data_IF_712234370501
#
_entry.id   IF_712234370501
#
_cell.length_a   1.000
_cell.length_b   1.000
_cell.length_c   1.000
_cell.angle_alpha   90.00
_cell.angle_beta   90.00
_cell.angle_gamma   90.00
#
_symmetry.space_group_name_H-M   'P 1'
#
loop_
_entity.id
_entity.type
_entity.pdbx_description
1 polymer ?
#
# COMPACT_ATOMS: atom_id res chain seq x y z
N UNK A 1 -3.07 -17.69 19.80
CA UNK A 1 -1.66 -17.19 19.50
C UNK A 1 -0.83 -17.15 18.40
N UNK A 2 -0.78 -15.48 17.68
CA UNK A 2 -0.28 -15.99 16.47
C UNK A 2 1.44 -16.23 16.40
N UNK A 3 2.47 -17.43 15.91
CA UNK A 3 3.70 -17.22 16.00
C UNK A 3 4.32 -16.11 16.47
N UNK A 4 5.01 -16.48 17.10
CA UNK A 4 6.13 -15.19 16.76
C UNK A 4 6.83 -15.11 15.95
N UNK A 5 7.32 -13.63 14.63
CA UNK A 5 8.01 -13.73 13.64
C UNK A 5 9.50 -14.06 13.60
N UNK A 6 9.62 -15.14 13.40
CA UNK A 6 10.91 -15.64 13.38
C UNK A 6 11.93 -14.75 12.33
N UNK A 7 13.25 -14.49 12.39
CA UNK A 7 13.57 -13.98 11.36
C UNK A 7 13.89 -14.74 10.44
N UNK A 8 13.85 -14.26 9.12
CA UNK A 8 13.70 -15.05 7.77
C UNK A 8 14.72 -15.78 7.79
N UNK A 9 14.41 -16.97 7.09
CA UNK A 9 15.77 -17.89 6.89
C UNK A 9 16.45 -16.89 5.43
N UNK A 10 17.59 -17.70 5.70
CA UNK A 10 18.91 -17.04 4.94
C UNK A 10 18.19 -17.08 3.59
N UNK A 11 17.45 -18.39 2.97
CA UNK A 11 17.14 -18.99 2.29
C UNK A 11 16.04 -18.31 1.42
N UNK A 12 15.34 -17.53 2.61
CA UNK A 12 13.71 -16.65 1.93
C UNK A 12 14.60 -14.66 2.19
N UNK A 13 15.29 -14.82 2.83
CA UNK A 13 16.01 -13.41 2.23
C UNK A 13 16.60 -13.00 0.94
N UNK A 14 17.29 -14.54 0.87
CA UNK A 14 18.01 -14.65 -0.68
C UNK A 14 16.70 -14.60 -1.59
N UNK A 15 16.15 -15.19 -1.18
CA UNK A 15 14.76 -15.57 -2.18
C UNK A 15 13.79 -14.01 -2.62
N UNK A 16 14.02 -12.97 -1.53
CA UNK A 16 12.71 -11.35 -1.65
C UNK A 16 14.23 -11.18 -2.17
N UNK A 17 15.40 -10.70 -2.14
CA UNK A 17 16.13 -10.08 -2.99
C UNK A 17 16.25 -10.68 -4.36
N UNK A 18 16.09 -11.31 -4.63
CA UNK A 18 16.12 -12.32 -6.06
C UNK A 18 14.94 -11.44 -6.91
N UNK A 19 13.58 -11.48 -6.06
CA UNK A 19 12.36 -11.03 -6.62
C UNK A 19 12.04 -9.83 -6.64
N UNK A 20 13.08 -9.00 -5.64
CA UNK A 20 13.27 -7.81 -5.23
C UNK A 20 13.51 -7.09 -6.51
N UNK A 21 14.54 -7.37 -7.05
CA UNK A 21 15.91 -7.65 -8.12
C UNK A 21 14.85 -7.59 -9.44
N UNK A 22 14.68 -8.61 -9.76
CA UNK A 22 13.38 -9.20 -10.77
C UNK A 22 11.97 -7.64 -11.01
N UNK A 23 12.07 -7.30 -9.97
CA UNK A 23 11.00 -6.92 -10.09
C UNK A 23 11.21 -5.10 -10.52
N UNK A 24 12.38 -4.60 -9.38
CA UNK A 24 13.01 -3.30 -10.45
C UNK A 24 13.41 -3.63 -11.49
N UNK A 25 14.26 -4.14 -12.25
CA UNK A 25 14.29 -4.86 -13.65
C UNK A 25 13.25 -4.57 -14.69
N UNK A 26 12.38 -5.31 -13.78
CA UNK A 26 11.16 -5.10 -14.65
C UNK A 26 10.37 -3.83 -15.08
N UNK A 27 10.12 -3.48 -14.25
CA UNK A 27 9.88 -1.70 -13.87
C UNK A 27 10.50 -0.47 -14.24
N UNK A 28 11.79 -0.88 -14.21
CA UNK A 28 12.72 -0.11 -14.63
C UNK A 28 12.66 -0.17 -15.91
N UNK A 29 13.42 -1.19 -16.92
CA UNK A 29 13.06 -1.77 -18.32
C UNK A 29 11.41 -1.02 -18.79
N UNK A 30 10.40 -1.28 -18.04
CA UNK A 30 9.27 -0.87 -18.41
C UNK A 30 8.96 0.87 -18.72
N UNK A 31 10.01 1.55 -17.40
CA UNK A 31 9.90 2.92 -17.94
C UNK A 31 10.76 3.53 -19.13
N UNK A 32 11.71 2.86 -19.08
CA UNK A 32 12.69 2.60 -20.61
C UNK A 32 12.22 2.33 -21.84
N UNK A 33 11.15 1.33 -21.87
CA UNK A 33 10.67 1.24 -23.02
C UNK A 33 9.47 2.54 -23.33
N UNK A 34 8.38 2.73 -22.39
CA UNK A 34 8.06 4.12 -22.31
C UNK A 34 8.67 4.83 -22.85
N UNK A 35 9.42 5.48 -22.36
CA UNK A 35 10.27 6.69 -22.59
C UNK A 35 11.25 6.30 -24.65
N UNK A 36 11.27 4.90 -24.83
CA UNK A 36 11.61 4.41 -26.07
C UNK A 36 10.66 4.16 -27.09
N UNK A 37 9.50 4.32 -26.32
CA UNK A 37 8.78 4.01 -27.53
C UNK A 37 8.35 5.24 -27.78
N UNK A 38 7.81 6.68 -26.75
CA UNK A 38 7.50 7.73 -27.29
C UNK A 38 8.53 8.98 -27.98
N UNK A 39 10.19 8.69 -27.72
CA UNK A 39 11.17 9.16 -28.30
C UNK A 39 11.60 8.67 -29.90
N UNK A 40 11.41 7.25 -29.61
CA UNK A 40 11.59 7.06 -30.88
C UNK A 40 10.96 6.10 -32.13
N UNK A 41 9.50 5.68 -32.08
CA UNK A 41 8.63 5.77 -32.68
C UNK A 41 7.66 6.60 -32.82
N UNK A 42 7.07 7.63 -31.75
CA UNK A 42 6.52 8.59 -31.75
C UNK A 42 7.07 10.10 -31.85
N UNK A 43 6.05 11.29 -31.75
CA UNK A 43 6.61 12.15 -31.90
C UNK A 43 7.48 13.06 -30.84
N UNK A 44 7.73 12.55 -29.36
CA UNK A 44 8.46 12.61 -28.78
C UNK A 44 7.58 13.17 -27.87
N UNK A 45 8.25 14.30 -26.82
CA UNK A 45 7.01 15.29 -25.66
C UNK A 45 7.30 16.82 -26.29
N UNK A 46 5.90 17.18 -25.59
CA UNK A 46 5.46 18.26 -25.80
C UNK A 46 4.37 18.70 -24.43
N UNK A 47 4.20 20.00 -24.91
CA UNK A 47 3.14 20.37 -23.86
C UNK A 47 2.86 21.42 -24.88
N UNK A 48 1.70 21.29 -25.87
CA UNK A 48 1.19 22.19 -26.67
C UNK A 48 0.00 21.74 -27.22
N UNK A 49 -0.70 20.75 -26.48
CA UNK A 49 -2.12 20.08 -27.40
C UNK A 49 -2.05 19.04 -28.19
N UNK A 50 -0.51 19.01 -28.18
CA UNK A 50 0.11 17.97 -29.73
C UNK A 50 -0.04 16.62 -29.26
N UNK A 51 0.26 15.78 -30.37
CA UNK A 51 0.17 14.16 -30.12
C UNK A 51 1.63 14.28 -29.16
N UNK A 52 2.28 15.07 -28.90
CA UNK A 52 3.62 14.84 -27.99
C UNK A 52 3.42 15.42 -26.64
N UNK A 53 2.04 15.88 -26.28
CA UNK A 53 1.23 15.91 -25.15
C UNK A 53 0.79 14.64 -24.63
N UNK A 54 0.25 14.37 -25.71
CA UNK A 54 -0.57 13.13 -25.27
C UNK A 54 0.24 11.83 -25.01
N UNK A 55 1.17 12.25 -25.35
CA UNK A 55 2.69 11.24 -25.28
C UNK A 55 3.37 11.18 -23.81
N UNK A 56 3.26 12.22 -23.04
CA UNK A 56 3.22 12.30 -21.27
C UNK A 56 2.31 11.10 -20.34
N UNK A 57 1.57 10.78 -21.17
CA UNK A 57 0.56 9.69 -20.84
C UNK A 57 0.80 8.62 -20.34
N UNK A 58 1.33 7.95 -21.57
CA UNK A 58 1.73 6.50 -21.29
C UNK A 58 3.13 6.45 -20.71
N UNK A 59 4.05 7.41 -20.81
CA UNK A 59 5.13 7.85 -19.56
C UNK A 59 5.13 7.87 -18.22
N UNK A 60 3.47 8.69 -18.24
CA UNK A 60 3.55 9.28 -16.81
C UNK A 60 2.48 8.15 -15.99
N UNK A 61 2.04 7.42 -16.68
CA UNK A 61 0.98 6.34 -16.05
C UNK A 61 2.07 4.86 -15.60
N UNK A 62 3.39 4.44 -16.88
CA UNK A 62 3.78 3.80 -16.38
C UNK A 62 4.76 3.73 -15.50
N UNK A 63 5.43 4.96 -15.05
CA UNK A 63 6.62 5.78 -14.10
C UNK A 63 5.94 5.47 -12.78
N UNK A 64 4.59 6.34 -13.30
CA UNK A 64 3.60 6.95 -11.74
C UNK A 64 3.10 5.67 -11.39
N UNK A 65 2.07 5.64 -11.77
CA UNK A 65 1.22 4.44 -11.53
C UNK A 65 1.14 2.74 -11.69
N UNK A 66 2.36 2.67 -12.38
CA UNK A 66 2.61 1.05 -12.39
C UNK A 66 3.89 1.32 -11.47
N UNK A 67 4.94 1.74 -11.66
CA UNK A 67 6.22 1.76 -11.34
C UNK A 67 6.30 1.61 -9.54
N UNK A 68 6.78 3.30 -9.65
CA UNK A 68 6.64 4.01 -8.25
C UNK A 68 5.52 3.37 -7.33
N UNK A 69 4.58 3.65 -7.83
CA UNK A 69 3.11 2.71 -6.88
C UNK A 69 3.12 1.36 -6.71
N UNK A 70 4.15 0.52 -7.70
CA UNK A 70 4.36 -0.48 -7.15
C UNK A 70 5.33 -0.93 -6.13
N UNK A 71 6.66 0.07 -6.25
CA UNK A 71 7.64 0.13 -5.13
C UNK A 71 7.17 0.32 -3.84
N UNK A 72 5.98 1.49 -3.73
CA UNK A 72 5.18 1.85 -2.82
C UNK A 72 4.22 0.29 -2.08
N UNK A 73 3.78 -0.11 -2.61
CA UNK A 73 3.05 -1.72 -2.06
C UNK A 73 4.17 -2.14 -1.33
N UNK A 74 5.15 -2.27 -2.00
CA UNK A 74 6.36 -3.62 -1.06
C UNK A 74 7.28 -2.77 -0.19
N UNK A 75 6.97 -1.33 0.27
CA UNK A 75 7.90 -0.81 0.84
C UNK A 75 8.14 -0.94 2.33
N UNK A 76 7.07 -1.81 2.53
CA UNK A 76 6.80 -2.54 4.09
C UNK A 76 7.91 -3.52 4.08
N UNK A 77 7.87 -4.55 3.18
CA UNK A 77 8.33 -5.52 3.17
C UNK A 77 9.96 -6.16 3.40
N UNK A 78 10.86 -5.04 2.68
CA UNK A 78 11.57 -4.73 3.10
C UNK A 78 12.84 -4.84 3.89
N UNK A 79 13.50 -6.15 4.16
CA UNK A 79 13.88 -6.71 5.62
C UNK A 79 14.97 -5.50 6.60
N UNK A 80 15.60 -4.95 5.21
CA UNK A 80 16.79 -4.44 6.38
C UNK A 80 15.80 -2.91 6.98
N UNK A 81 14.07 -2.55 6.47
CA UNK A 81 13.42 -1.73 7.02
C UNK A 81 12.56 -2.11 8.22
N UNK A 82 12.77 -3.24 8.81
CA UNK A 82 12.02 -3.48 9.80
C UNK A 82 12.70 -3.10 11.25
N UNK A 83 13.60 -2.67 11.28
CA UNK A 83 14.12 -2.09 12.51
C UNK A 83 14.14 -0.85 12.57
N UNK A 84 13.74 0.19 11.34
CA UNK A 84 13.52 1.81 11.00
C UNK A 84 12.37 1.61 11.93
N UNK A 85 12.26 2.87 12.15
CA UNK A 85 11.42 3.44 12.43
C UNK A 85 9.65 3.56 11.67
N UNK A 86 8.61 2.94 12.13
CA UNK A 86 7.67 2.78 11.48
C UNK A 86 6.71 3.80 11.33
N UNK A 87 7.09 4.79 11.82
CA UNK A 87 6.74 6.35 11.13
C UNK A 87 7.59 7.12 10.03
N UNK A 88 8.73 7.10 10.30
CA UNK A 88 9.37 6.90 8.95
C UNK A 88 9.20 6.16 7.75
N UNK A 89 8.34 4.59 7.57
CA UNK A 89 8.08 4.03 6.76
C UNK A 89 6.35 4.46 6.34
N UNK A 90 5.78 4.90 7.19
CA UNK A 90 4.68 5.78 6.93
C UNK A 90 4.85 7.00 6.16
N UNK A 91 5.80 7.72 6.43
CA UNK A 91 6.16 8.50 5.11
C UNK A 91 6.55 8.51 4.00
N UNK A 92 7.73 7.84 4.08
CA UNK A 92 8.04 7.10 2.64
C UNK A 92 6.86 6.23 1.87
N UNK A 93 6.13 5.42 2.35
CA UNK A 93 5.10 4.79 1.82
C UNK A 93 3.98 5.97 1.62
N UNK A 94 3.98 7.06 2.44
CA UNK A 94 2.40 7.71 1.88
C UNK A 94 3.14 9.35 0.66
N UNK A 95 5.15 9.40 1.02
CA UNK A 95 4.94 9.68 -0.38
C UNK A 95 5.10 9.39 -1.48
N UNK A 96 5.48 7.95 -1.81
CA UNK A 96 5.64 7.26 -2.86
C UNK A 96 4.47 7.56 -3.77
N UNK A 97 3.59 7.26 -2.80
CA UNK A 97 1.80 7.27 -3.42
C UNK A 97 1.41 8.77 -3.81
N UNK A 98 1.93 9.65 -2.99
CA UNK A 98 1.61 11.01 -3.27
C UNK A 98 2.47 11.51 -4.64
N UNK A 99 3.74 10.90 -4.38
CA UNK A 99 4.22 10.88 -6.06
C UNK A 99 3.33 10.57 -7.17
N UNK A 100 3.54 9.01 -7.06
CA UNK A 100 2.59 8.09 -8.31
C UNK A 100 1.44 9.27 -8.26
N UNK A 101 0.27 9.55 -7.44
CA UNK A 101 -0.45 10.34 -7.66
C UNK A 101 -0.47 11.96 -9.05
N UNK A 102 0.33 12.38 -8.31
CA UNK A 102 0.94 13.66 -8.58
C UNK A 102 1.33 13.56 -10.92
N UNK A 103 2.25 12.20 -10.74
CA UNK A 103 2.24 11.88 -12.17
C UNK A 103 0.98 11.32 -12.80
N UNK A 104 0.33 10.89 -12.21
CA UNK A 104 -1.39 10.02 -12.74
C UNK A 104 -2.42 11.62 -13.12
N UNK A 105 -2.00 12.17 -12.22
CA UNK A 105 -2.73 13.61 -12.32
C UNK A 105 -2.51 14.33 -13.69
N UNK A 106 -1.06 14.86 -13.67
CA UNK A 106 -0.48 15.26 -15.24
C UNK A 106 -1.04 14.52 -16.17
N UNK A 107 -0.51 13.42 -16.03
CA UNK A 107 -0.91 11.67 -17.15
C UNK A 107 -2.47 12.04 -17.66
N UNK A 108 -3.07 12.47 -16.38
CA UNK A 108 -4.84 13.12 -17.37
C UNK A 108 -5.05 14.06 -18.00
N UNK A 109 -4.71 15.30 -17.27
CA UNK A 109 -4.75 15.75 -17.83
C UNK A 109 -3.69 16.45 -19.40
N UNK A 110 -2.85 16.10 -19.82
CA UNK A 110 -2.46 15.80 -20.53
C UNK A 110 -2.72 15.13 -21.76
N UNK A 111 -4.02 14.44 -21.68
CA UNK A 111 -5.16 13.57 -22.53
C UNK A 111 -6.08 14.59 -22.74
N UNK A 112 -7.12 15.41 -21.62
CA UNK A 112 -7.73 16.04 -21.26
C UNK A 112 -7.24 17.41 -22.48
N UNK A 113 -6.18 17.99 -22.01
CA UNK A 113 -6.19 18.92 -23.25
C UNK A 113 -5.34 18.56 -24.17
N UNK A 114 -5.05 17.35 -24.68
CA UNK A 114 -4.83 17.01 -26.23
C UNK A 114 -6.13 16.62 -26.93
N UNK A 115 -6.91 16.41 -26.05
CA UNK A 115 -8.30 15.53 -26.75
C UNK A 115 -9.38 17.05 -27.06
N UNK A 116 -9.07 17.80 -26.21
CA UNK A 116 -9.99 19.39 -26.16
C UNK A 116 -9.24 20.06 -27.41
N UNK A 117 -8.18 20.29 -27.39
CA UNK A 117 -7.52 20.78 -28.83
C UNK A 117 -7.66 20.15 -29.85
N UNK A 118 -7.89 18.68 -29.84
CA UNK A 118 -7.93 17.62 -31.41
C UNK A 118 -9.58 17.86 -31.59
N UNK A 119 -10.31 18.38 -30.65
CA UNK A 119 -11.64 17.79 -30.74
C UNK A 119 -12.25 16.47 -30.10
N UNK A 120 -11.48 15.52 -30.00
CA UNK A 120 -11.86 14.38 -29.85
C UNK A 120 -12.83 14.00 -28.57
N UNK A 121 -13.93 13.54 -29.16
CA UNK A 121 -14.65 13.22 -27.49
C UNK A 121 -14.06 12.20 -26.45
N UNK A 122 -14.03 13.34 -25.14
CA UNK A 122 -13.57 12.41 -23.89
C UNK A 122 -14.39 11.51 -22.81
N UNK A 123 -13.99 10.69 -22.64
CA UNK A 123 -14.57 9.58 -21.86
C UNK A 123 -15.63 8.53 -22.61
N UNK A 124 -15.20 8.07 -23.92
CA UNK A 124 -16.06 7.21 -24.32
C UNK A 124 -15.68 5.62 -23.80
N UNK A 125 -14.17 5.44 -24.06
CA UNK A 125 -13.41 3.95 -23.92
C UNK A 125 -13.64 3.50 -22.72
N UNK A 126 -13.65 2.07 -22.66
CA UNK A 126 -13.37 1.56 -21.72
C UNK A 126 -11.73 1.55 -20.68
N UNK A 127 -11.11 1.95 -21.39
CA UNK A 127 -9.66 2.41 -20.95
C UNK A 127 -9.81 3.74 -20.02
N UNK A 128 -10.71 4.25 -20.64
CA UNK A 128 -11.03 5.77 -19.82
C UNK A 128 -12.26 5.49 -18.80
N UNK A 129 -12.94 4.49 -18.67
CA UNK A 129 -14.13 4.64 -17.61
C UNK A 129 -13.20 4.10 -16.16
N UNK A 130 -12.02 2.49 -16.82
CA UNK A 130 -11.60 1.83 -15.76
C UNK A 130 -10.42 2.75 -15.21
N UNK A 131 -9.92 3.45 -16.17
CA UNK A 131 -8.64 4.56 -15.96
C UNK A 131 -8.78 5.57 -14.32
N UNK A 132 -9.96 6.82 -15.21
CA UNK A 132 -10.74 7.44 -14.21
C UNK A 132 -11.33 6.71 -13.00
N UNK A 133 -12.15 5.78 -12.90
CA UNK A 133 -12.12 4.83 -11.77
C UNK A 133 -10.79 4.78 -11.37
N UNK A 134 -10.14 3.90 -11.12
CA UNK A 134 -8.81 3.89 -11.21
C UNK A 134 -7.99 4.72 -9.95
N UNK A 135 -8.11 6.03 -10.67
CA UNK A 135 -7.50 7.42 -10.02
C UNK A 135 -8.35 8.32 -8.80
N UNK A 136 -9.67 7.94 -9.07
CA UNK A 136 -10.98 8.11 -7.97
C UNK A 136 -10.46 7.26 -6.93
N UNK A 137 -10.61 6.51 -6.91
CA UNK A 137 -10.54 5.57 -5.44
C UNK A 137 -8.98 5.34 -5.26
N UNK A 138 -7.70 5.48 -5.66
CA UNK A 138 -6.31 6.01 -5.45
C UNK A 138 -6.59 7.28 -4.96
N UNK A 139 -7.10 7.99 -5.37
CA UNK A 139 -7.38 9.77 -4.37
C UNK A 139 -8.17 9.04 -3.67
N UNK A 140 -9.22 8.34 -2.83
CA UNK A 140 -9.74 7.94 -1.80
C UNK A 140 -9.09 7.22 -0.64
N UNK A 141 -8.24 6.52 -1.41
CA UNK A 141 -7.35 5.40 -0.87
C UNK A 141 -5.96 6.40 -0.34
N UNK A 142 -5.43 6.95 -1.10
CA UNK A 142 -4.04 7.83 -0.23
C UNK A 142 -4.79 8.97 1.10
N UNK A 143 -6.12 9.66 0.43
CA UNK A 143 -6.29 10.85 1.08
C UNK A 143 -6.70 9.88 2.67
N UNK A 144 -7.58 8.69 3.17
CA UNK A 144 -8.34 8.02 3.81
C UNK A 144 -6.54 7.03 4.76
N UNK A 145 -5.65 6.86 3.71
CA UNK A 145 -4.49 6.66 4.51
C UNK A 145 -3.92 7.27 5.14
N UNK A 146 -3.51 8.81 4.37
CA UNK A 146 -2.90 9.66 5.25
C UNK A 146 -3.73 10.17 6.56
N UNK A 147 -5.25 10.06 6.56
CA UNK A 147 -5.80 10.97 7.55
C UNK A 147 -6.16 9.40 8.98
N UNK A 148 -6.52 8.40 8.16
CA UNK A 148 -6.25 7.39 9.55
C UNK A 148 -4.95 6.62 10.04
N UNK A 149 -3.94 6.41 9.12
CA UNK A 149 -2.93 5.42 9.43
C UNK A 149 -1.52 6.38 9.43
N UNK A 150 -1.42 7.51 9.04
CA UNK A 150 -0.12 8.72 9.19
C UNK A 150 -0.58 9.36 10.32
N UNK A 151 -1.88 10.23 10.33
CA UNK A 151 -2.44 11.41 11.57
C UNK A 151 -2.64 10.21 13.07
N UNK A 152 -1.97 11.23 14.01
CA UNK A 152 -2.28 10.70 15.18
C UNK A 152 -3.96 10.42 15.91
N UNK A 153 -5.02 11.31 15.42
CA UNK A 153 -6.14 11.27 16.14
C UNK A 153 -7.07 10.14 15.71
N UNK A 154 -6.95 9.30 14.73
CA UNK A 154 -7.76 7.83 14.47
C UNK A 154 -7.88 6.84 15.46
N UNK A 155 -8.59 6.54 16.19
CA UNK A 155 -8.89 4.94 17.45
C UNK A 155 -8.03 4.15 16.78
N UNK A 156 -8.11 2.96 17.69
CA UNK A 156 -7.20 1.75 17.55
C UNK A 156 -8.44 1.19 16.98
N UNK A 157 -9.64 1.18 17.21
CA UNK A 157 -10.32 -0.06 16.39
C UNK A 157 -10.83 0.33 15.49
N UNK A 158 -10.41 2.32 14.70
CA UNK A 158 -10.88 1.74 13.49
C UNK A 158 -9.67 1.62 12.50
N UNK A 159 -8.32 1.80 12.92
CA UNK A 159 -7.27 1.37 12.27
C UNK A 159 -7.41 0.10 12.35
N UNK A 160 -7.77 -0.87 12.97
CA UNK A 160 -7.87 -2.14 12.80
C UNK A 160 -8.88 -2.76 11.91
N UNK A 161 -10.24 -1.78 11.94
CA UNK A 161 -11.42 -2.41 11.27
C UNK A 161 -10.72 -1.96 9.53
N UNK A 162 -10.29 -0.82 9.30
CA UNK A 162 -10.18 -0.49 8.05
C UNK A 162 -8.62 -1.08 7.47
N UNK A 163 -7.66 -1.13 7.94
CA UNK A 163 -6.58 -1.78 7.78
C UNK A 163 -6.63 -3.04 6.52
N UNK A 164 -7.37 -4.08 6.82
CA UNK A 164 -7.59 -5.52 5.86
C UNK A 164 -8.35 -4.54 4.56
N UNK A 165 -9.22 -4.11 4.69
CA UNK A 165 -9.83 -2.88 3.46
C UNK A 165 -9.23 -2.64 2.76
N UNK A 166 -8.11 -1.45 3.01
CA UNK A 166 -6.77 -0.55 2.82
C UNK A 166 -5.88 -1.44 2.47
N UNK A 167 -5.67 -2.86 2.55
CA UNK A 167 -4.55 -3.71 2.01
C UNK A 167 -5.27 -4.42 0.47
N UNK A 168 -6.29 -5.08 0.97
CA UNK A 168 -7.29 -5.25 -0.22
C UNK A 168 -7.72 -4.35 -1.72
N UNK A 169 -7.66 -2.77 -1.26
CA UNK A 169 -8.23 -1.88 -1.77
C UNK A 169 -6.83 -1.69 -2.83
N UNK A 170 -5.90 -1.49 -2.06
CA UNK A 170 -4.61 -0.99 -2.67
C UNK A 170 -3.71 -1.84 -3.78
N UNK A 171 -4.44 -3.42 -3.37
CA UNK A 171 -3.81 -4.26 -4.51
C UNK A 171 -4.69 -4.39 -5.49
N UNK A 172 -6.40 -4.09 -4.91
CA UNK A 172 -7.14 -4.43 -6.33
C UNK A 172 -7.13 -3.31 -7.23
N UNK A 173 -6.51 -1.91 -6.95
CA UNK A 173 -6.43 -0.53 -7.83
C UNK A 173 -5.48 -0.42 -8.60
N UNK A 174 -4.10 -1.21 -7.70
CA UNK A 174 -2.86 -2.04 -8.66
C UNK A 174 -3.08 -2.74 -9.62
N UNK A 175 -4.04 -3.76 -9.45
CA UNK A 175 -4.43 -4.95 -10.24
C UNK A 175 -5.28 -4.05 -11.57
N UNK A 176 -6.22 -3.00 -11.24
CA UNK A 176 -7.16 -2.12 -12.07
C UNK A 176 -6.21 -1.02 -13.24
N UNK A 177 -5.21 -0.57 -12.34
CA UNK A 177 -4.36 0.13 -13.17
C UNK A 177 -3.67 -0.44 -14.22
N UNK A 178 -2.84 -2.19 -14.23
CA UNK A 178 -2.22 -2.33 -15.03
C UNK A 178 -2.86 -2.53 -15.92
N UNK A 179 -4.47 -3.59 -15.55
CA UNK A 179 -5.24 -3.74 -16.57
C UNK A 179 -6.04 -2.58 -17.79
N UNK A 180 -6.08 -1.53 -16.96
CA UNK A 180 -6.33 0.01 -17.54
C UNK A 180 -5.11 0.37 -18.72
N UNK A 181 -3.65 0.19 -17.79
CA UNK A 181 -2.65 1.04 -18.52
C UNK A 181 -2.42 -0.15 -20.56
N UNK A 182 -2.37 -1.67 -20.21
CA UNK A 182 -2.98 -2.79 -21.24
C UNK A 182 -4.30 -2.31 -22.01
N UNK A 183 -5.05 -2.22 -22.02
CA UNK A 183 -6.00 -1.21 -22.79
C UNK A 183 -5.41 -0.10 -23.47
N UNK A 184 -5.27 0.52 -22.76
CA UNK A 184 -4.82 1.97 -23.24
C UNK A 184 -3.70 1.66 -24.27
N UNK A 185 -2.67 0.62 -24.04
CA UNK A 185 -1.61 0.96 -25.16
C UNK A 185 -2.27 -0.13 -26.21
N UNK A 186 -3.07 -0.80 -26.13
CA UNK A 186 -3.96 -1.54 -27.06
C UNK A 186 -4.83 -0.53 -27.81
N UNK A 187 -5.64 0.59 -27.08
CA UNK A 187 -6.03 1.36 -28.11
C UNK A 187 -5.14 2.17 -28.63
N UNK A 188 -4.18 2.36 -28.11
CA UNK A 188 -3.12 3.53 -28.49
C UNK A 188 -2.42 2.92 -29.84
N UNK A 189 -1.76 1.94 -30.13
CA UNK A 189 -1.23 0.59 -31.23
C UNK A 189 -2.61 1.02 -32.39
N UNK A 190 -3.17 0.45 -31.93
CA UNK A 190 -4.55 0.23 -32.83
C UNK A 190 -5.22 1.80 -33.68
N UNK A 191 -4.85 2.80 -32.60
CA UNK A 191 -5.52 3.88 -33.25
C UNK A 191 -4.32 4.54 -34.15
N UNK A 192 -3.03 4.19 -33.94
CA UNK A 192 -1.63 4.81 -34.76
C UNK A 192 -1.06 3.95 -35.48
N UNK A 193 -1.23 2.47 -35.90
CA UNK A 193 -0.86 1.99 -36.42
C UNK A 193 -1.52 1.03 -37.69
N UNK A 194 -1.71 2.39 -38.21
CA UNK A 194 -2.19 1.93 -39.54
C UNK A 194 -2.23 1.89 -41.05
N UNK A 195 -0.56 1.84 -40.96
CA UNK A 195 0.45 1.76 -42.15
C UNK A 195 1.31 1.72 -41.70
N UNK A 196 2.47 0.92 -42.02
CA UNK A 196 2.09 -0.31 -41.57
C UNK A 196 1.00 -0.55 -40.82
N UNK A 197 0.07 -1.75 -41.02
CA UNK A 197 -1.20 -1.97 -39.71
C UNK A 197 -0.67 -2.74 -38.41
N UNK A 198 -1.17 -2.13 -37.04
CA UNK A 198 -1.37 -3.28 -36.22
C UNK A 198 -0.97 -4.62 -36.55
N UNK A 199 -1.77 -5.28 -37.23
CA UNK A 199 -2.28 -6.89 -37.49
C UNK A 199 -0.77 -7.65 -37.85
N UNK A 200 0.01 -6.42 -38.97
CA UNK A 200 0.96 -6.72 -39.57
C UNK A 200 2.43 -7.08 -38.69
N UNK A 201 2.43 -6.67 -37.37
CA UNK A 201 3.60 -6.69 -36.67
C UNK A 201 4.88 -5.97 -36.55
N UNK A 202 4.48 -4.56 -37.14
CA UNK A 202 5.90 -3.63 -37.46
C UNK A 202 6.43 -3.69 -36.31
N UNK A 203 7.93 -3.50 -36.16
CA UNK A 203 8.69 -3.23 -34.78
C UNK A 203 7.92 -2.56 -33.85
N UNK A 204 7.49 -1.74 -34.25
CA UNK A 204 6.75 -0.88 -32.64
C UNK A 204 5.75 -1.61 -32.25
N UNK A 205 4.77 -2.42 -32.97
CA UNK A 205 3.99 -3.13 -32.59
C UNK A 205 4.37 -4.37 -31.60
N UNK A 206 5.60 -5.21 -31.94
CA UNK A 206 6.26 -5.65 -31.44
C UNK A 206 7.30 -5.41 -29.98
N UNK A 207 7.58 -4.21 -30.05
CA UNK A 207 8.46 -3.59 -29.12
C UNK A 207 7.35 -3.43 -27.63
N UNK A 208 6.23 -2.68 -27.97
CA UNK A 208 5.45 -2.21 -27.06
C UNK A 208 4.21 -3.15 -26.65
N UNK A 209 4.13 -4.25 -27.44
CA UNK A 209 3.62 -5.44 -26.83
C UNK A 209 4.71 -6.09 -25.91
N UNK A 210 5.96 -5.73 -25.73
CA UNK A 210 7.11 -6.26 -24.98
C UNK A 210 6.58 -5.69 -24.40
N UNK A 211 6.73 -4.24 -24.12
CA UNK A 211 6.32 -3.18 -22.80
C UNK A 211 4.59 -3.58 -22.50
N UNK A 212 4.16 -4.22 -22.74
CA UNK A 212 2.98 -4.75 -22.05
C UNK A 212 3.24 -6.14 -21.30
N UNK A 213 4.05 -6.76 -21.76
CA UNK A 213 4.41 -8.25 -21.23
C UNK A 213 5.02 -7.74 -20.15
N UNK A 214 6.36 -6.71 -20.09
CA UNK A 214 6.90 -6.41 -19.37
C UNK A 214 6.17 -5.66 -17.68
N UNK A 215 5.11 -4.75 -18.21
CA UNK A 215 4.40 -4.26 -17.16
C UNK A 215 3.56 -5.32 -16.12
N UNK A 216 3.22 -6.52 -16.77
CA UNK A 216 2.29 -7.67 -16.38
C UNK A 216 3.11 -8.57 -15.50
N UNK A 217 4.75 -9.04 -15.76
CA UNK A 217 5.87 -9.49 -15.27
C UNK A 217 5.92 -8.80 -13.83
N UNK A 218 5.86 -7.36 -13.91
CA UNK A 218 6.29 -6.29 -12.99
C UNK A 218 5.33 -6.65 -11.86
N UNK A 219 3.68 -6.45 -12.48
CA UNK A 219 2.35 -6.50 -11.47
C UNK A 219 2.63 -7.69 -11.00
N UNK A 220 2.79 -8.91 -11.87
CA UNK A 220 2.75 -10.28 -11.18
C UNK A 220 4.00 -10.58 -10.07
N UNK A 221 5.17 -9.61 -10.18
CA UNK A 221 6.11 -9.90 -8.95
C UNK A 221 5.67 -9.25 -7.81
N UNK A 222 5.24 -7.59 -7.69
CA UNK A 222 4.51 -7.39 -6.64
C UNK A 222 3.26 -7.41 -6.17
N UNK A 223 2.61 -8.29 -6.76
CA UNK A 223 1.52 -8.61 -6.14
C UNK A 223 1.74 -9.84 -5.19
N UNK A 224 2.79 -10.83 -6.24
CA UNK A 224 3.17 -11.92 -5.16
C UNK A 224 4.48 -11.56 -4.10
N UNK A 225 4.86 -10.46 -3.90
CA UNK A 225 5.65 -9.90 -2.68
C UNK A 225 4.97 -9.81 -1.93
N UNK A 226 3.90 -8.82 -2.41
CA UNK A 226 2.87 -8.24 -1.46
C UNK A 226 2.11 -9.13 -0.83
N UNK A 227 1.51 -10.43 -1.20
CA UNK A 227 0.89 -11.24 -0.46
C UNK A 227 1.99 -12.35 0.19
N UNK A 228 2.71 -12.54 0.39
CA UNK A 228 3.99 -13.22 0.88
C UNK A 228 3.77 -12.99 2.69
N UNK A 229 2.85 -14.04 3.38
CA UNK A 229 2.75 -13.37 5.15
C UNK A 229 4.53 -13.31 5.66
N UNK A 230 4.97 -14.09 5.44
CA UNK A 230 6.37 -14.32 6.30
C UNK A 230 7.28 -12.85 5.87
N UNK A 231 6.98 -12.09 4.96
CA UNK A 231 7.40 -11.24 4.67
C UNK A 231 6.48 -9.52 5.34
N UNK A 232 5.71 -9.85 5.41
CA UNK A 232 5.15 -8.87 6.23
C UNK A 232 6.18 -8.49 7.76
N UNK A 233 6.42 -6.82 7.38
CA UNK A 233 6.83 -6.24 8.60
C UNK A 233 6.52 -6.97 10.01
N UNK A 234 6.94 -7.12 10.63
CA UNK A 234 6.35 -7.68 12.00
C UNK A 234 6.17 -6.55 13.05
N UNK A 235 5.53 -6.93 13.34
CA UNK A 235 4.33 -5.99 14.74
C UNK A 235 5.17 -5.49 15.81
N UNK A 236 5.65 -4.02 16.09
CA UNK A 236 6.15 -3.40 17.04
C UNK A 236 6.09 -4.25 18.48
N UNK A 237 7.06 -4.65 18.94
CA UNK A 237 6.93 -5.44 20.27
C UNK A 237 6.71 -3.98 21.18
N UNK A 238 5.68 -4.64 22.17
CA UNK A 238 5.56 -3.27 22.84
C UNK A 238 6.67 -3.51 23.84
N UNK A 239 7.50 -2.69 25.04
CA UNK A 239 8.27 -2.23 25.69
C UNK A 239 7.41 -3.31 26.97
N UNK A 240 8.39 -5.04 27.08
CA UNK A 240 8.05 -5.34 28.13
C UNK A 240 7.86 -4.46 29.65
N UNK A 241 6.69 -4.74 29.91
CA UNK A 241 6.85 -3.82 31.42
C UNK A 241 7.89 -4.46 32.13
N UNK A 242 8.80 -3.43 33.09
CA UNK A 242 9.59 -4.45 33.81
C UNK A 242 9.38 -5.19 34.71
N UNK A 243 9.53 -6.49 34.94
CA UNK A 243 8.73 -7.23 36.29
C UNK A 243 9.24 -6.91 37.45
N UNK A 244 8.38 -6.35 38.23
CA UNK A 244 8.79 -6.05 39.40
C UNK A 244 9.41 -5.97 39.93
N UNK A 245 11.03 -6.03 40.41
CA UNK A 245 11.93 -6.73 41.28
C UNK A 245 11.40 -7.23 42.35
N UNK A 246 11.43 -8.91 43.23
CA UNK A 246 10.59 -9.15 43.80
C UNK A 246 12.03 -9.49 44.89
N UNK A 247 12.04 -8.44 45.95
CA UNK A 247 13.57 -8.89 46.97
C UNK A 247 12.70 -7.71 48.06
N UNK A 248 12.39 -7.82 49.34
CA UNK A 248 13.19 -8.89 49.65
C UNK A 248 12.42 -8.49 51.22
N UNK A 249 12.29 -9.96 52.69
CA UNK A 249 13.26 -10.77 52.54
C UNK A 249 12.81 -11.87 53.35
N UNK A 250 13.58 -13.17 53.87
CA UNK A 250 13.45 -13.97 55.37
C UNK A 250 12.27 -14.72 56.29
N UNK A 251 12.28 -15.31 56.49
CA UNK A 251 11.05 -16.29 57.00
C UNK A 251 11.60 -17.69 57.37
N UNK A 252 12.16 -18.57 58.20
CA UNK A 252 12.43 -19.79 58.39
C UNK A 252 11.45 -20.70 58.95
N UNK A 253 11.62 -22.59 58.00
CA UNK A 253 11.45 -23.47 58.39
C UNK A 253 9.89 -23.99 59.36
N UNK A 254 9.65 -25.44 58.75
CA UNK A 254 9.24 -26.07 60.03
C UNK A 254 7.79 -26.20 59.63
N UNK A 255 7.00 -27.01 59.07
CA UNK A 255 6.74 -28.22 59.62
C UNK A 255 5.38 -28.07 60.73
N UNK A 256 3.50 -28.68 60.60
CA UNK A 256 3.26 -29.75 60.78
C UNK A 256 1.49 -29.70 60.55
N UNK A 257 0.87 -31.36 60.46
CA UNK A 257 -0.53 -31.27 60.99
C UNK A 257 -1.46 -30.96 60.87
N UNK A 258 -2.91 -31.60 59.86
CA UNK A 258 -3.87 -31.45 60.51
C UNK A 258 -4.85 -30.30 60.11
N UNK A 259 -6.60 -30.39 60.22
CA UNK A 259 -6.94 -31.19 59.95
C UNK A 259 -8.46 -31.42 59.39
N UNK A 260 -9.23 -32.40 59.10
CA UNK A 260 -10.06 -32.54 58.04
C UNK A 260 -11.65 -31.30 58.24
N UNK A 261 -12.67 -31.77 57.52
CA UNK A 261 -14.48 -31.50 57.40
C UNK A 261 -15.01 -30.59 57.22
N UNK A 262 -15.77 -30.89 56.45
CA UNK A 262 -17.11 -30.65 55.79
C UNK A 262 -17.60 -29.32 55.66
N UNK A 263 -17.89 -29.57 54.34
CA UNK A 263 -19.74 -29.59 53.81
C UNK A 263 -20.48 -27.90 53.36
N UNK A 264 -21.03 -27.56 52.48
CA UNK A 264 -22.70 -26.93 51.92
C UNK A 264 -22.26 -24.91 52.31
N UNK A 265 -22.52 -24.18 51.80
CA UNK A 265 -23.92 -24.52 50.81
C UNK A 265 -23.55 -23.36 50.01
N UNK A 266 -24.98 -22.57 48.52
CA UNK A 266 -24.87 -22.45 47.67
C UNK A 266 -24.67 -20.85 47.25
N UNK A 267 -24.92 -20.18 46.28
CA UNK A 267 -24.62 -19.24 45.66
C UNK A 267 -24.92 -17.68 45.64
N UNK A 268 -24.03 -16.69 45.44
CA UNK A 268 -24.55 -15.54 45.21
C UNK A 268 -23.61 -14.90 44.15
N UNK A 269 -23.08 -14.30 42.89
CA UNK A 269 -23.36 -13.00 42.21
C UNK A 269 -23.44 -11.78 43.03
N UNK A 270 -23.00 -10.73 42.44
CA UNK A 270 -22.44 -9.39 42.53
C UNK A 270 -21.62 -8.61 43.58
N UNK A 271 -20.24 -8.86 43.31
CA UNK A 271 -19.42 -7.38 43.63
C UNK A 271 -18.38 -7.14 43.03
N UNK A 272 -18.83 -6.26 42.03
CA UNK A 272 -17.54 -5.49 41.68
C UNK A 272 -18.26 -4.02 40.50
N UNK A 273 -19.27 -3.65 41.16
CA UNK A 273 -20.72 -2.29 40.21
C UNK A 273 -19.58 -1.09 40.92
N UNK A 274 -19.68 -1.44 42.88
CA UNK A 274 -19.72 0.28 43.27
C UNK A 274 -18.26 0.50 42.80
N UNK A 275 -17.14 -0.27 43.44
CA UNK A 275 -15.86 0.12 42.66
C UNK A 275 -15.58 1.32 41.42
N UNK A 276 -16.81 0.71 40.47
CA UNK A 276 -16.44 1.44 38.92
C UNK A 276 -17.03 3.23 39.21
N UNK A 277 -17.97 2.68 40.19
CA UNK A 277 -18.78 3.84 40.45
C UNK A 277 -18.12 5.13 40.85
N UNK A 278 -17.23 4.42 41.88
CA UNK A 278 -16.76 5.96 43.05
C UNK A 278 -15.46 6.50 42.59
N UNK A 279 -14.94 5.37 41.28
CA UNK A 279 -13.82 5.96 40.77
C UNK A 279 -14.14 7.07 39.21
N UNK A 280 -15.30 7.01 38.61
CA UNK A 280 -15.44 7.95 37.82
C UNK A 280 -15.68 9.09 38.40
N UNK A 281 -16.43 9.28 39.28
CA UNK A 281 -16.98 10.64 40.43
C UNK A 281 -16.18 11.18 40.75
N UNK A 282 -14.74 10.64 41.25
CA UNK A 282 -13.91 11.81 41.46
C UNK A 282 -12.50 12.07 40.53
N UNK A 283 -13.02 12.24 38.89
CA UNK A 283 -12.09 12.56 37.54
C UNK A 283 -12.83 13.20 37.29
N UNK A 284 -13.96 13.36 37.25
CA UNK A 284 -14.91 15.10 37.02
C UNK A 284 -14.36 15.87 37.83
N UNK A 285 -14.43 16.13 39.00
CA UNK A 285 -14.02 17.09 40.51
C UNK A 285 -12.74 17.46 39.89
N UNK A 286 -11.93 16.92 39.16
CA UNK A 286 -10.31 17.38 39.03
C UNK A 286 -10.49 18.10 37.80
N UNK A 287 -11.52 17.55 36.62
CA UNK A 287 -11.06 18.25 35.83
C UNK A 287 -11.65 19.98 35.65
N UNK A 288 -12.70 20.02 36.21
CA UNK A 288 -13.39 21.37 36.45
C UNK A 288 -12.52 22.50 37.47
N UNK A 289 -10.70 22.18 37.57
CA UNK A 289 -10.32 22.91 38.73
C UNK A 289 -9.14 23.30 38.20
N UNK A 290 -8.63 23.50 36.58
CA UNK A 290 -7.26 23.74 35.85
C UNK A 290 -7.96 24.61 34.54
N UNK A 291 -9.06 25.23 34.88
CA UNK A 291 -9.25 26.41 33.85
C UNK A 291 -9.87 27.86 34.08
N UNK A 292 -8.93 28.79 35.05
CA UNK A 292 -8.87 30.16 35.22
C UNK A 292 -7.72 30.48 35.17
#
# INVERSE_FOLDING_TARGET
>A
AAPAARPPNMEDYWRFLALLVSALLAGFVSVIFALVWVFHYREGLSWDGGAGEFNWHPVLVVTGFIFVQGIAIIVYRLPWTWKCSKLLMKFIHAGLNTIAMILAIVSMVAVFDYHNASNIPNMYSLHSWIGLTAVIFYSLQLFLGFAVFLLPFAPVRLRAALMPIHIYSGLLIFATVIASALMGITEKLIFSLQNPAYKESPPEAIFVNCLGLLIVIFGALVLWMASRPHWRRPPEELPKAPRPNGGTSEGTEAESTMTDCSNADKPDVDFNSEAARKRNLKLDEAGQRSTM
#
